data_IF_077200766348
#
_entry.id   IF_077200766348
#
_cell.length_a   1.000
_cell.length_b   1.000
_cell.length_c   1.000
_cell.angle_alpha   90.00
_cell.angle_beta   90.00
_cell.angle_gamma   90.00
#
_symmetry.space_group_name_H-M   'P 1'
#
loop_
_entity.id
_entity.type
_entity.pdbx_description
1 polymer ?
#
# COMPACT_ATOMS: atom_id res chain seq x y z
N UNK A 1 8.05 1.30 -15.67
CA UNK A 1 9.23 -0.02 -16.27
C UNK A 1 9.58 -0.52 -15.05
N UNK A 2 9.54 -1.03 -14.36
CA UNK A 2 10.06 -1.86 -13.35
C UNK A 2 9.54 -3.42 -13.59
N UNK A 3 8.69 -3.98 -14.10
CA UNK A 3 7.92 -5.04 -14.47
C UNK A 3 8.97 -6.13 -15.58
N UNK A 4 10.03 -5.40 -15.99
CA UNK A 4 10.92 -5.97 -16.96
C UNK A 4 12.11 -6.28 -16.38
N UNK A 5 12.21 -6.12 -15.53
CA UNK A 5 13.36 -6.89 -14.68
C UNK A 5 13.18 -8.35 -14.19
N UNK A 6 12.32 -8.44 -13.66
CA UNK A 6 11.92 -9.67 -12.64
C UNK A 6 12.21 -10.78 -13.86
N UNK A 7 11.99 -11.31 -14.92
CA UNK A 7 11.88 -12.02 -15.91
C UNK A 7 13.22 -12.29 -16.53
N UNK A 8 14.44 -11.72 -16.66
CA UNK A 8 16.02 -12.16 -16.71
C UNK A 8 16.62 -12.41 -16.00
N UNK A 9 15.85 -12.43 -14.70
CA UNK A 9 16.99 -12.66 -13.35
C UNK A 9 16.28 -14.50 -13.43
N UNK A 10 15.74 -15.08 -13.76
CA UNK A 10 15.28 -16.60 -13.72
C UNK A 10 15.87 -17.02 -14.98
N UNK A 11 15.95 -16.16 -15.74
CA UNK A 11 16.87 -17.33 -17.15
C UNK A 11 18.07 -17.69 -17.33
N UNK A 12 18.71 -16.93 -15.94
CA UNK A 12 20.42 -17.32 -15.83
C UNK A 12 20.24 -18.63 -14.95
N UNK A 13 19.27 -19.45 -14.64
CA UNK A 13 19.26 -20.66 -13.49
C UNK A 13 18.84 -21.74 -13.84
N UNK A 14 18.24 -21.44 -15.48
CA UNK A 14 17.70 -22.58 -15.89
C UNK A 14 18.50 -23.42 -16.91
N UNK A 15 19.84 -23.08 -17.12
CA UNK A 15 20.34 -23.85 -18.26
C UNK A 15 21.62 -25.16 -17.88
N UNK A 16 22.24 -24.48 -16.89
CA UNK A 16 23.63 -25.94 -16.68
C UNK A 16 23.36 -26.55 -15.74
N UNK A 17 23.82 -27.70 -15.88
CA UNK A 17 24.43 -29.27 -14.76
C UNK A 17 22.58 -29.47 -14.68
N UNK A 18 22.54 -30.54 -15.00
CA UNK A 18 22.22 -32.01 -14.76
C UNK A 18 22.54 -33.30 -16.03
N UNK A 19 23.93 -33.33 -16.44
CA UNK A 19 24.50 -34.41 -17.02
C UNK A 19 25.95 -34.94 -16.39
N UNK A 20 25.84 -35.46 -15.63
CA UNK A 20 26.65 -36.91 -15.74
C UNK A 20 27.24 -37.31 -14.13
N UNK A 21 26.39 -38.55 -14.36
CA UNK A 21 26.48 -39.56 -12.94
C UNK A 21 27.86 -39.96 -13.44
N UNK A 22 29.05 -40.12 -12.20
CA UNK A 22 30.01 -40.63 -12.46
C UNK A 22 29.51 -42.16 -12.12
N UNK A 23 29.90 -43.46 -13.03
CA UNK A 23 29.80 -44.59 -13.07
C UNK A 23 31.07 -44.68 -12.77
N UNK A 24 31.53 -44.97 -11.15
CA UNK A 24 32.52 -45.52 -10.94
C UNK A 24 32.32 -47.31 -11.17
N UNK A 25 33.33 -47.52 -12.07
CA UNK A 25 33.36 -48.87 -12.78
C UNK A 25 34.59 -49.58 -11.64
N UNK A 26 34.09 -50.48 -10.39
CA UNK A 26 35.24 -51.66 -9.66
C UNK A 26 35.88 -52.20 -10.72
N UNK A 27 36.36 -52.30 -11.09
CA UNK A 27 37.67 -53.21 -11.97
C UNK A 27 37.95 -54.15 -11.19
N UNK A 28 37.43 -55.39 -10.92
CA UNK A 28 37.72 -56.49 -10.32
C UNK A 28 39.23 -56.92 -10.33
N UNK A 29 40.20 -56.95 -9.57
CA UNK A 29 41.91 -57.31 -9.74
C UNK A 29 41.29 -58.94 -9.15
N UNK A 30 41.55 -59.90 -10.48
CA UNK A 30 41.44 -61.07 -10.72
C UNK A 30 42.82 -61.59 -9.93
N UNK A 31 43.15 -62.31 -8.87
CA UNK A 31 44.12 -62.81 -8.54
C UNK A 31 44.57 -63.45 -9.61
N UNK A 32 46.35 -63.70 -9.64
CA UNK A 32 46.59 -64.63 -10.94
C UNK A 32 46.72 -65.91 -10.29
N UNK A 33 45.88 -67.23 -10.58
CA UNK A 33 46.20 -68.07 -10.03
C UNK A 33 46.85 -68.90 -10.65
N UNK A 34 48.42 -69.12 -10.14
CA UNK A 34 49.89 -69.37 -9.83
C UNK A 34 49.36 -71.20 -10.23
N UNK A 35 49.35 -72.01 -11.16
CA UNK A 35 49.37 -73.51 -11.35
C UNK A 35 50.53 -74.16 -11.20
N UNK A 36 51.53 -73.83 -9.51
CA UNK A 36 52.16 -74.42 -9.63
C UNK A 36 52.02 -76.41 -10.05
N UNK A 37 53.00 -76.44 -11.29
CA UNK A 37 52.93 -78.09 -11.67
C UNK A 37 53.95 -78.92 -10.97
N UNK A 38 54.02 -79.46 -9.85
CA UNK A 38 55.44 -80.27 -9.06
C UNK A 38 55.69 -80.88 -10.42
N UNK A 39 56.95 -80.59 -11.03
CA UNK A 39 57.63 -81.35 -11.37
C UNK A 39 58.70 -82.53 -10.85
N UNK A 40 58.21 -83.48 -10.51
CA UNK A 40 58.62 -84.88 -9.16
C UNK A 40 60.35 -84.54 -10.14
N UNK A 41 61.36 -84.73 -9.37
CA UNK A 41 62.30 -85.04 -9.77
C UNK A 41 62.49 -86.82 -9.73
N UNK A 42 62.92 -87.32 -10.82
CA UNK A 42 63.12 -88.54 -10.79
C UNK A 42 64.70 -89.12 -10.22
N UNK A 43 64.88 -89.53 -9.09
CA UNK A 43 66.05 -89.65 -7.99
C UNK A 43 66.36 -91.31 -8.60
N UNK A 44 67.40 -91.23 -9.34
CA UNK A 44 68.38 -92.74 -9.63
C UNK A 44 69.27 -92.25 -8.59
N UNK A 45 68.87 -93.37 -7.57
CA UNK A 45 69.92 -93.29 -6.45
C UNK A 45 71.14 -93.89 -6.47
N UNK A 46 72.37 -93.61 -6.42
CA UNK A 46 73.15 -94.62 -5.73
C UNK A 46 73.53 -94.56 -4.42
N UNK A 47 73.48 -96.01 -3.86
CA UNK A 47 73.73 -97.05 -2.67
C UNK A 47 75.06 -96.26 -2.11
N UNK A 48 74.14 -95.00 -1.34
CA UNK A 48 75.25 -94.29 -0.01
C UNK A 48 74.58 -95.10 1.45
N UNK A 49 75.59 -95.15 2.26
CA UNK A 49 74.99 -95.72 3.73
C UNK A 49 74.96 -95.00 4.68
N UNK A 50 73.35 -94.10 4.00
CA UNK A 50 72.75 -93.01 4.75
C UNK A 50 72.34 -93.57 6.36
N UNK A 51 72.98 -92.56 7.33
CA UNK A 51 72.49 -92.79 8.49
C UNK A 51 70.72 -91.99 8.75
N UNK A 52 69.73 -93.00 8.32
CA UNK A 52 68.76 -92.19 8.31
C UNK A 52 68.15 -91.52 9.65
N UNK A 53 68.74 -92.03 10.65
CA UNK A 53 68.40 -90.90 11.88
C UNK A 53 69.00 -89.32 11.59
N UNK A 54 69.82 -89.25 10.55
CA UNK A 54 71.04 -87.76 10.10
C UNK A 54 69.72 -87.49 9.24
N UNK A 55 69.37 -87.95 8.49
CA UNK A 55 68.15 -87.68 7.29
C UNK A 55 66.71 -86.67 8.11
N UNK A 56 66.76 -87.47 9.10
CA UNK A 56 65.04 -87.52 9.94
C UNK A 56 65.58 -86.41 10.73
N UNK A 57 66.76 -85.88 11.10
CA UNK A 57 66.82 -84.86 12.15
C UNK A 57 67.37 -83.57 10.79
N UNK A 58 67.40 -83.66 9.91
CA UNK A 58 67.75 -82.21 8.49
C UNK A 58 66.36 -81.97 8.15
N UNK A 59 65.21 -82.98 7.81
CA UNK A 59 64.16 -82.84 7.68
C UNK A 59 63.26 -82.32 8.57
N UNK A 60 64.04 -82.93 9.76
CA UNK A 60 62.88 -82.16 11.13
C UNK A 60 63.21 -80.52 11.75
N UNK A 61 64.39 -80.48 11.04
CA UNK A 61 65.15 -79.26 11.02
C UNK A 61 64.21 -78.03 9.78
N UNK A 62 63.93 -78.95 9.21
CA UNK A 62 63.72 -77.81 8.06
C UNK A 62 62.13 -78.16 8.01
N UNK A 63 61.67 -78.88 8.52
CA UNK A 63 60.05 -78.31 8.84
C UNK A 63 59.65 -77.45 9.82
N UNK A 64 60.80 -77.46 10.78
CA UNK A 64 60.95 -76.06 12.43
C UNK A 64 61.00 -74.75 11.31
N UNK A 65 62.46 -74.86 10.72
CA UNK A 65 62.55 -73.96 10.08
C UNK A 65 61.03 -73.11 8.75
N UNK A 66 60.70 -73.90 8.35
CA UNK A 66 59.31 -73.95 7.11
C UNK A 66 58.52 -73.48 8.24
N UNK A 67 57.87 -74.05 9.17
CA UNK A 67 56.70 -73.60 10.37
C UNK A 67 57.20 -72.23 10.63
N UNK A 68 58.31 -72.02 10.86
CA UNK A 68 59.23 -70.49 11.74
C UNK A 68 58.47 -69.56 10.68
N UNK A 69 58.82 -69.51 9.32
CA UNK A 69 58.78 -68.85 7.96
C UNK A 69 57.55 -68.62 7.78
N UNK A 70 56.69 -69.78 7.84
CA UNK A 70 55.02 -69.92 7.48
C UNK A 70 54.35 -68.87 8.57
N UNK A 71 54.84 -69.16 10.18
CA UNK A 71 54.17 -68.68 11.36
C UNK A 71 54.68 -67.13 11.17
N UNK A 72 56.10 -66.63 10.83
CA UNK A 72 56.62 -65.09 10.57
C UNK A 72 55.83 -64.35 9.42
N UNK A 73 55.72 -65.08 8.34
CA UNK A 73 54.82 -64.46 7.03
C UNK A 73 53.21 -64.20 7.71
N UNK A 74 52.22 -65.39 8.26
CA UNK A 74 51.14 -65.23 8.94
C UNK A 74 51.01 -64.26 10.08
N UNK A 75 52.16 -63.67 11.26
CA UNK A 75 52.01 -62.58 11.62
C UNK A 75 52.18 -61.36 10.91
N UNK A 76 53.07 -61.06 10.17
CA UNK A 76 52.76 -59.54 9.59
C UNK A 76 51.44 -59.71 8.52
N UNK A 77 51.15 -61.00 7.60
CA UNK A 77 49.60 -60.34 7.24
C UNK A 77 48.76 -60.14 8.34
N UNK A 78 48.48 -60.66 9.71
CA UNK A 78 47.60 -60.14 10.40
C UNK A 78 47.90 -58.74 10.95
N UNK A 79 49.21 -58.22 11.28
CA UNK A 79 49.60 -56.86 11.12
C UNK A 79 49.55 -55.73 10.65
N UNK A 80 49.43 -56.76 9.08
CA UNK A 80 48.95 -55.46 7.82
C UNK A 80 47.48 -55.46 7.76
N UNK A 81 46.72 -56.82 7.88
CA UNK A 81 45.23 -56.45 8.06
C UNK A 81 44.48 -55.58 9.21
N UNK A 82 44.74 -55.79 10.94
CA UNK A 82 44.52 -54.95 11.79
C UNK A 82 44.66 -53.82 11.33
N UNK A 83 45.53 -52.92 10.77
CA UNK A 83 46.47 -51.58 10.38
C UNK A 83 44.90 -51.29 9.36
N UNK A 84 45.23 -52.11 8.24
CA UNK A 84 43.52 -51.62 7.38
C UNK A 84 42.22 -51.75 8.08
N UNK A 85 42.20 -52.47 8.96
CA UNK A 85 41.04 -52.18 9.83
C UNK A 85 40.71 -51.31 10.50
N UNK A 86 41.81 -51.12 10.97
CA UNK A 86 41.87 -49.62 12.08
C UNK A 86 41.45 -48.71 11.16
N UNK A 87 42.48 -48.41 10.19
CA UNK A 87 41.60 -47.66 8.97
C UNK A 87 40.56 -46.98 8.73
N UNK A 88 40.28 -48.43 8.22
CA UNK A 88 38.65 -48.41 7.82
C UNK A 88 37.97 -47.80 8.97
N UNK A 89 37.71 -48.48 10.34
CA UNK A 89 37.06 -48.18 11.60
C UNK A 89 37.14 -46.38 11.47
N UNK A 90 38.02 -45.82 11.73
CA UNK A 90 38.63 -44.57 11.64
C UNK A 90 37.92 -43.82 10.23
N UNK A 91 37.88 -44.20 8.83
CA UNK A 91 36.88 -43.50 7.55
C UNK A 91 35.76 -43.67 8.18
N UNK A 92 34.91 -44.84 8.82
CA UNK A 92 33.44 -45.08 8.92
C UNK A 92 33.38 -44.04 10.13
N UNK A 93 34.52 -43.82 10.68
CA UNK A 93 33.58 -42.57 12.04
C UNK A 93 33.58 -41.53 11.32
N UNK A 94 34.62 -41.10 10.94
CA UNK A 94 34.76 -39.67 10.34
C UNK A 94 33.32 -39.56 9.09
N UNK A 95 33.08 -40.15 8.42
CA UNK A 95 31.72 -40.58 7.41
C UNK A 95 30.69 -40.60 8.50
N UNK A 96 30.46 -41.03 9.42
CA UNK A 96 29.42 -40.85 10.17
C UNK A 96 29.27 -39.61 11.00
N UNK A 97 30.42 -39.10 10.99
CA UNK A 97 30.20 -37.47 11.90
C UNK A 97 29.95 -36.69 10.77
N UNK A 98 30.37 -36.43 9.63
CA UNK A 98 30.31 -35.77 8.32
C UNK A 98 28.66 -36.46 7.74
N UNK A 99 28.33 -37.64 8.06
CA UNK A 99 26.74 -37.34 8.13
C UNK A 99 25.87 -37.04 8.77
N UNK A 100 26.25 -36.87 9.99
CA UNK A 100 25.65 -36.07 10.94
C UNK A 100 25.53 -34.62 10.86
N UNK A 101 26.61 -34.11 10.92
CA UNK A 101 27.00 -32.59 10.39
C UNK A 101 26.06 -32.56 9.08
N UNK A 102 26.10 -33.09 7.81
CA UNK A 102 25.23 -32.46 6.65
C UNK A 102 23.67 -32.62 7.24
N UNK A 103 23.56 -33.61 8.38
CA UNK A 103 21.70 -33.39 9.06
C UNK A 103 21.72 -32.48 9.58
N UNK A 104 21.82 -31.93 10.07
CA UNK A 104 22.18 -30.96 11.30
C UNK A 104 21.89 -29.97 9.99
N UNK A 105 22.74 -29.42 9.00
CA UNK A 105 22.46 -28.06 8.24
C UNK A 105 21.17 -28.48 6.99
N UNK A 106 21.27 -29.82 7.17
CA UNK A 106 19.83 -29.99 6.42
C UNK A 106 18.92 -29.27 7.45
N UNK A 107 18.51 -29.60 8.28
CA UNK A 107 17.37 -29.14 9.37
C UNK A 107 17.37 -27.96 9.53
N UNK A 108 18.40 -27.17 9.79
CA UNK A 108 19.04 -25.80 9.39
C UNK A 108 18.06 -25.12 8.23
N UNK A 109 18.73 -25.41 7.07
CA UNK A 109 18.44 -25.17 6.10
C UNK A 109 16.61 -25.28 5.67
N UNK A 110 15.90 -26.30 6.25
CA UNK A 110 14.06 -26.96 6.22
C UNK A 110 13.88 -25.68 6.76
N UNK A 111 14.42 -25.30 8.22
CA UNK A 111 13.87 -24.14 9.01
C UNK A 111 13.93 -23.02 8.67
N UNK A 112 14.96 -22.33 7.84
CA UNK A 112 15.21 -21.42 7.31
C UNK A 112 14.36 -20.87 6.24
N UNK A 113 13.73 -22.11 5.30
CA UNK A 113 12.83 -22.05 4.48
C UNK A 113 11.58 -21.92 4.70
N UNK A 114 11.10 -22.52 5.92
CA UNK A 114 9.95 -22.21 6.47
C UNK A 114 9.33 -20.93 6.86
N UNK A 115 10.77 -20.10 7.99
CA UNK A 115 10.73 -18.78 8.03
C UNK A 115 10.54 -18.17 7.19
N UNK A 116 11.26 -18.38 5.96
CA UNK A 116 11.21 -17.54 4.74
C UNK A 116 9.80 -17.40 3.90
N UNK A 117 9.13 -18.98 4.25
CA UNK A 117 7.77 -19.25 3.38
C UNK A 117 6.91 -17.87 4.56
N UNK A 118 6.97 -18.40 5.65
CA UNK A 118 5.93 -17.20 6.60
C UNK A 118 6.37 -15.87 6.33
N UNK A 119 7.55 -15.25 5.97
CA UNK A 119 8.34 -13.94 6.00
C UNK A 119 6.83 -13.51 4.71
N UNK A 120 7.54 -13.95 3.56
CA UNK A 120 6.71 -14.14 2.31
C UNK A 120 5.14 -14.30 2.36
N UNK A 121 4.66 -14.83 3.01
CA UNK A 121 3.03 -14.81 3.44
C UNK A 121 2.79 -13.57 4.25
N UNK A 122 3.58 -13.08 4.98
CA UNK A 122 2.96 -12.06 5.89
C UNK A 122 3.49 -10.62 4.82
N UNK A 123 4.42 -10.75 3.98
CA UNK A 123 4.81 -9.40 3.38
C UNK A 123 3.58 -9.37 2.03
N UNK A 124 2.98 -10.62 1.84
CA UNK A 124 1.94 -10.84 0.59
C UNK A 124 0.59 -10.23 1.56
N UNK A 125 0.18 -9.97 2.76
CA UNK A 125 -1.13 -9.85 3.36
C UNK A 125 -0.98 -8.56 3.64
N UNK A 126 0.27 -7.96 3.98
CA UNK A 126 0.86 -6.37 4.08
C UNK A 126 0.91 -5.65 2.83
N UNK A 127 1.30 -6.32 1.53
CA UNK A 127 0.83 -5.64 0.34
C UNK A 127 -0.64 -5.68 0.45
N UNK A 128 -1.68 -7.00 0.08
CA UNK A 128 -3.20 -6.67 0.20
C UNK A 128 -3.69 -5.40 0.78
N UNK A 129 -3.55 -5.36 2.00
CA UNK A 129 -3.49 -4.38 2.49
C UNK A 129 -3.60 -2.83 2.57
N UNK A 130 -2.16 -2.78 2.14
CA UNK A 130 -1.78 -1.41 1.36
C UNK A 130 -2.59 -1.48 0.02
N UNK A 131 -3.02 -1.82 -1.07
CA UNK A 131 -3.85 -1.80 -1.98
C UNK A 131 -5.08 -1.73 -1.52
N UNK A 132 -5.84 -2.06 -0.81
CA UNK A 132 -6.89 -2.10 -0.40
C UNK A 132 -7.26 -0.50 0.50
N UNK A 133 -6.22 -0.14 0.95
CA UNK A 133 -5.91 1.15 2.05
C UNK A 133 -5.66 2.50 0.50
N UNK A 134 -5.06 1.91 -0.14
CA UNK A 134 -4.94 2.73 -1.20
C UNK A 134 -6.03 3.51 -2.10
N UNK A 135 -7.00 1.93 -2.47
CA UNK A 135 -7.96 2.50 -2.92
C UNK A 135 -8.91 2.73 -2.06
N UNK A 136 -9.37 2.91 -0.78
CA UNK A 136 -10.52 3.55 -0.11
C UNK A 136 -9.86 5.18 -0.29
N UNK A 137 -8.68 5.12 0.07
CA UNK A 137 -7.72 6.74 0.28
C UNK A 137 -8.53 7.14 -1.27
N UNK A 138 -8.18 6.77 -2.44
CA UNK A 138 -8.97 7.22 -3.82
C UNK A 138 -9.87 7.58 -3.95
N UNK A 139 -11.16 7.22 -3.59
CA UNK A 139 -12.14 6.70 -3.25
C UNK A 139 -12.63 8.34 -2.24
N UNK A 140 -12.24 8.34 -1.35
CA UNK A 140 -12.12 9.54 -0.42
C UNK A 140 -11.42 10.66 -1.15
N UNK A 141 -10.58 10.73 -1.68
CA UNK A 141 -10.00 11.33 -2.45
C UNK A 141 -11.13 12.45 -3.79
N UNK A 142 -12.11 11.56 -4.35
CA UNK A 142 -12.70 11.79 -5.43
C UNK A 142 -13.85 12.46 -4.99
N UNK A 143 -14.51 11.78 -3.59
CA UNK A 143 -15.68 12.36 -2.94
C UNK A 143 -15.06 13.91 -2.44
N UNK A 144 -13.60 14.05 -1.80
CA UNK A 144 -13.78 15.63 -1.56
C UNK A 144 -13.49 16.60 -2.70
N UNK A 145 -13.05 16.25 -3.89
CA UNK A 145 -13.01 16.81 -5.20
C UNK A 145 -14.21 16.88 -5.55
N UNK A 146 -15.42 16.57 -5.50
CA UNK A 146 -17.04 16.50 -5.81
C UNK A 146 -17.64 17.50 -4.85
N UNK A 147 -17.32 17.37 -3.44
CA UNK A 147 -17.93 18.58 -2.32
C UNK A 147 -17.26 19.38 -2.70
N UNK A 148 -15.71 19.77 -3.07
CA UNK A 148 -15.07 21.47 -3.54
C UNK A 148 -15.66 22.03 -4.77
N UNK A 149 -16.05 21.26 -5.71
CA UNK A 149 -17.23 21.70 -6.89
C UNK A 149 -18.57 22.19 -6.50
N UNK A 150 -18.86 20.97 -5.70
CA UNK A 150 -20.77 21.59 -5.35
C UNK A 150 -20.45 22.58 -4.21
N UNK A 151 -19.20 23.29 -3.25
CA UNK A 151 -18.82 24.41 -2.73
C UNK A 151 -18.95 25.39 -3.58
N UNK A 152 -17.98 25.41 -4.74
CA UNK A 152 -17.89 26.29 -5.26
C UNK A 152 -18.52 26.66 -6.24
N UNK A 153 -19.69 25.79 -6.61
CA UNK A 153 -20.97 26.53 -7.52
C UNK A 153 -21.97 27.07 -6.21
N UNK A 154 -22.24 26.90 -5.22
CA UNK A 154 -23.13 27.60 -3.72
C UNK A 154 -22.34 28.65 -3.56
N UNK A 155 -21.21 28.69 -3.19
CA UNK A 155 -20.50 30.23 -3.53
C UNK A 155 -21.16 31.30 -4.55
N UNK A 156 -20.68 30.47 -5.32
CA UNK A 156 -20.82 31.79 -7.03
C UNK A 156 -22.56 31.99 -6.90
N UNK A 157 -23.49 30.85 -6.55
CA UNK A 157 -24.88 31.48 -6.56
C UNK A 157 -25.21 32.14 -4.90
N UNK A 158 -24.81 32.25 -4.09
CA UNK A 158 -24.57 33.16 -3.00
C UNK A 158 -24.22 34.55 -3.54
N UNK A 159 -23.21 34.50 -4.59
CA UNK A 159 -22.13 35.76 -4.98
C UNK A 159 -23.11 36.83 -6.04
N UNK A 160 -24.15 35.68 -6.89
CA UNK A 160 -25.02 36.01 -7.59
C UNK A 160 -26.25 36.83 -6.55
N UNK A 161 -26.99 36.28 -5.80
CA UNK A 161 -27.48 36.36 -5.05
C UNK A 161 -27.60 37.71 -3.76
N UNK A 162 -26.51 37.97 -3.72
CA UNK A 162 -25.85 38.68 -3.12
C UNK A 162 -25.81 40.15 -3.89
N UNK A 163 -25.65 39.94 -5.24
CA UNK A 163 -25.55 41.55 -6.26
C UNK A 163 -26.62 41.51 -6.48
N UNK A 164 -27.72 40.44 -6.62
CA UNK A 164 -29.34 41.12 -7.15
C UNK A 164 -29.56 41.53 -5.83
N UNK A 165 -29.66 41.07 -3.93
CA UNK A 165 -29.95 41.80 -3.09
C UNK A 165 -29.33 43.45 -3.37
N UNK A 166 -28.28 43.65 -3.13
CA UNK A 166 -27.76 44.84 -3.71
C UNK A 166 -28.38 45.89 -4.78
N UNK A 167 -28.49 45.24 -5.74
CA UNK A 167 -29.32 45.91 -6.96
C UNK A 167 -30.30 46.59 -6.20
N UNK A 168 -31.43 45.77 -5.90
CA UNK A 168 -32.38 45.85 -5.41
C UNK A 168 -32.37 46.73 -3.78
N UNK A 169 -31.45 46.73 -3.51
CA UNK A 169 -31.28 47.73 -2.36
C UNK A 169 -31.08 49.51 -3.02
N UNK A 170 -30.15 49.49 -4.01
CA UNK A 170 -30.15 50.52 -4.78
C UNK A 170 -31.23 51.20 -5.54
N UNK A 171 -32.23 50.34 -6.28
CA UNK A 171 -33.67 50.64 -6.56
C UNK A 171 -34.44 51.12 -5.48
N UNK A 172 -34.29 50.77 -4.39
CA UNK A 172 -34.82 51.10 -3.46
C UNK A 172 -34.98 52.49 -2.52
N UNK A 173 -33.15 53.27 -2.64
CA UNK A 173 -32.67 54.71 -2.26
C UNK A 173 -33.32 55.17 -3.50
N UNK A 174 -33.28 55.06 -4.45
CA UNK A 174 -33.87 55.64 -5.57
C UNK A 174 -35.29 55.95 -5.71
N UNK A 175 -36.16 55.02 -5.13
CA UNK A 175 -37.59 55.08 -5.12
C UNK A 175 -38.05 55.73 -4.04
N UNK A 176 -37.49 56.02 -2.66
CA UNK A 176 -37.10 56.76 -1.62
C UNK A 176 -36.93 58.16 -1.90
N UNK A 177 -36.12 58.20 -2.29
CA UNK A 177 -35.83 59.48 -2.92
C UNK A 177 -36.87 60.37 -3.52
N UNK A 178 -37.27 59.82 -4.68
CA UNK A 178 -38.08 60.06 -5.28
C UNK A 178 -39.28 60.63 -4.74
N UNK A 179 -39.69 59.48 -3.62
CA UNK A 179 -40.38 59.66 -3.46
C UNK A 179 -40.15 60.81 -2.12
N UNK A 180 -39.76 61.13 -1.64
CA UNK A 180 -39.54 62.44 -0.91
C UNK A 180 -39.43 63.50 -1.42
N UNK A 181 -38.65 63.36 -3.01
CA UNK A 181 -38.68 64.83 -3.65
C UNK A 181 -40.40 64.96 -4.08
N UNK A 182 -41.25 64.09 -4.73
CA UNK A 182 -42.71 64.38 -4.52
C UNK A 182 -43.21 65.25 -3.33
N UNK A 183 -43.12 64.40 -2.12
CA UNK A 183 -43.13 64.88 -0.45
C UNK A 183 -43.16 66.42 -0.70
N UNK A 184 -41.50 66.98 -1.12
CA UNK A 184 -41.50 68.52 -0.87
C UNK A 184 -42.00 69.06 -1.90
N UNK A 185 -42.24 68.54 -2.96
CA UNK A 185 -43.23 69.12 -4.10
C UNK A 185 -44.47 69.50 -3.24
N UNK A 186 -45.37 68.24 -3.19
CA UNK A 186 -46.55 68.71 -2.93
C UNK A 186 -46.48 69.48 -1.29
N UNK A 187 -46.05 69.40 -0.56
CA UNK A 187 -45.43 70.93 0.57
C UNK A 187 -45.54 71.91 0.01
N UNK A 188 -45.00 72.55 -0.97
CA UNK A 188 -44.31 73.49 -1.84
C UNK A 188 -46.04 73.85 -2.29
N UNK A 189 -46.59 72.56 -3.06
CA UNK A 189 -48.03 73.24 -3.30
C UNK A 189 -48.78 73.54 -2.52
N UNK A 190 -49.47 72.80 -1.77
CA UNK A 190 -49.84 73.20 0.01
C UNK A 190 -49.68 74.51 0.52
N UNK A 191 -47.92 74.90 0.31
CA UNK A 191 -48.11 76.22 1.05
C UNK A 191 -48.46 77.27 -0.28
N UNK A 192 -48.48 77.07 -1.01
CA UNK A 192 -48.84 78.16 -2.53
C UNK A 192 -50.44 78.26 -1.91
N UNK A 193 -50.46 77.12 -2.29
CA UNK A 193 -52.53 76.85 -2.08
C UNK A 193 -52.88 77.95 -0.76
N UNK A 194 -52.24 77.57 0.56
CA UNK A 194 -52.95 78.05 1.48
C UNK A 194 -52.26 79.36 1.44
N UNK A 195 -51.47 80.28 0.99
CA UNK A 195 -51.13 81.04 0.73
C UNK A 195 -51.98 82.23 -0.56
N UNK A 196 -52.48 81.73 -1.36
CA UNK A 196 -53.36 82.46 -2.13
C UNK A 196 -54.91 82.34 -1.79
N UNK A 197 -55.27 80.97 -0.46
CA UNK A 197 -56.51 80.84 0.15
C UNK A 197 -56.12 82.46 0.99
N UNK A 198 -55.27 83.13 1.25
CA UNK A 198 -55.00 83.64 2.51
C UNK A 198 -55.20 85.06 2.11
N UNK A 199 -54.55 85.03 0.67
CA UNK A 199 -54.89 86.70 -0.16
C UNK A 199 -56.17 86.80 -0.30
N UNK A 200 -57.15 85.68 -0.78
CA UNK A 200 -58.65 85.94 -1.07
C UNK A 200 -58.87 85.87 0.03
N UNK A 201 -58.65 85.71 1.17
CA UNK A 201 -59.30 86.09 2.54
C UNK A 201 -59.23 87.44 2.94
N UNK A 202 -58.11 87.68 2.79
CA UNK A 202 -57.65 89.39 2.99
C UNK A 202 -58.32 90.38 2.21
N UNK A 203 -58.40 90.20 0.58
CA UNK A 203 -59.22 90.71 -0.18
C UNK A 203 -60.51 91.25 0.08
N UNK A 204 -60.97 89.54 0.43
CA UNK A 204 -62.91 89.75 1.34
C UNK A 204 -63.32 90.20 1.96
N UNK A 205 -62.01 90.56 3.62
CA UNK A 205 -62.48 90.81 4.59
C UNK A 205 -62.34 92.10 4.79
N UNK A 206 -62.89 92.88 6.55
CA UNK A 206 -62.53 93.94 6.52
C UNK A 206 -61.47 94.02 7.21
N UNK A 207 -60.68 92.90 7.70
CA UNK A 207 -59.60 93.10 8.33
C UNK A 207 -58.96 91.75 7.82
N UNK A 208 -57.35 91.90 8.50
CA UNK A 208 -56.55 90.16 8.11
C UNK A 208 -57.10 88.81 8.21
N UNK A 209 -56.75 88.10 7.63
CA UNK A 209 -57.55 86.95 7.93
C UNK A 209 -56.07 86.43 8.69
N UNK A 210 -56.40 85.25 9.81
CA UNK A 210 -55.69 84.88 10.79
C UNK A 210 -55.68 83.03 10.24
N UNK A 211 -54.81 82.22 10.35
CA UNK A 211 -55.34 81.00 9.82
C UNK A 211 -55.79 80.16 11.36
N UNK A 212 -56.49 79.70 11.40
CA UNK A 212 -56.58 78.55 12.97
C UNK A 212 -56.36 76.87 12.45
N UNK A 213 -55.25 76.96 12.99
CA UNK A 213 -54.46 75.32 12.99
C UNK A 213 -55.20 74.33 13.55
N UNK A 214 -56.25 74.66 14.03
CA UNK A 214 -56.89 74.09 14.82
C UNK A 214 -58.06 72.68 13.57
N UNK A 215 -58.97 73.86 12.98
CA UNK A 215 -59.49 73.48 12.06
C UNK A 215 -58.79 73.91 10.38
N UNK A 216 -58.03 74.16 10.09
CA UNK A 216 -57.03 74.16 8.81
C UNK A 216 -57.63 75.24 8.13
N UNK A 217 -58.25 76.00 8.94
CA UNK A 217 -59.24 76.91 7.82
C UNK A 217 -58.48 78.89 8.09
N UNK A 218 -59.01 79.51 7.22
CA UNK A 218 -58.45 80.80 7.15
C UNK A 218 -59.96 81.67 8.08
N UNK A 219 -59.91 82.24 8.89
CA UNK A 219 -61.25 83.24 9.66
C UNK A 219 -60.92 84.85 9.20
N UNK A 220 -61.67 85.39 9.20
CA UNK A 220 -62.09 86.72 8.92
C UNK A 220 -62.75 87.09 10.11
N UNK A 221 -61.58 88.26 10.68
CA UNK A 221 -62.03 88.73 11.70
C UNK A 221 -63.46 89.91 11.82
N UNK A 222 -64.80 89.83 11.88
CA UNK A 222 -65.66 90.59 11.86
C UNK A 222 -66.72 90.40 10.44
N UNK A 223 -66.96 89.09 10.31
CA UNK A 223 -67.97 88.64 9.02
C UNK A 223 -68.94 89.74 9.67
N UNK A 224 -69.31 90.46 8.90
CA UNK A 224 -70.77 91.60 9.00
C UNK A 224 -71.92 90.38 8.10
N UNK A 225 -72.58 89.83 9.05
CA UNK A 225 -73.21 89.10 8.54
C UNK A 225 -74.44 89.08 7.03
N UNK A 226 -73.95 88.73 6.30
CA UNK A 226 -74.20 88.87 5.29
C UNK A 226 -74.64 87.34 4.64
N UNK A 227 -76.30 87.44 4.91
CA UNK A 227 -76.85 86.38 4.72
C UNK A 227 -76.70 86.26 3.35
N UNK A 228 -75.83 85.15 2.68
CA UNK A 228 -75.74 84.66 1.74
C UNK A 228 -76.60 83.61 1.27
N UNK A 229 -77.91 83.16 1.05
CA UNK A 229 -78.61 82.17 0.11
C UNK A 229 -78.16 81.15 -0.44
N UNK A 230 -78.19 79.91 0.77
CA UNK A 230 -77.94 78.58 0.25
C UNK A 230 -78.61 78.36 -1.05
N UNK A 231 -78.22 78.59 -2.00
CA UNK A 231 -78.61 77.53 -3.56
C UNK A 231 -77.73 76.12 -3.48
N UNK A 232 -78.30 75.16 -2.79
CA UNK A 232 -78.43 73.71 -2.90
C UNK A 232 -78.20 73.29 -4.29
N UNK A 233 -77.19 72.94 -5.26
CA UNK A 233 -77.23 72.23 -6.71
C UNK A 233 -76.50 71.14 -5.61
N UNK A 234 -78.36 70.41 -5.89
CA UNK A 234 -78.08 68.64 -6.30
C UNK A 234 -77.48 68.30 -7.28
N UNK A 235 -76.22 67.40 -7.40
CA UNK A 235 -75.95 67.02 -8.36
C UNK A 235 -75.74 65.74 -8.24
N UNK A 236 -76.96 64.82 -9.19
CA UNK A 236 -76.81 63.48 -9.24
C UNK A 236 -75.70 63.02 -10.05
N UNK A 237 -75.18 62.45 -9.12
CA UNK A 237 -74.11 61.10 -9.62
C UNK A 237 -74.85 59.97 -9.75
N UNK A 238 -74.95 59.26 -11.90
CA UNK A 238 -75.77 58.55 -12.04
C UNK A 238 -74.14 57.58 -12.04
N UNK A 239 -73.84 56.65 -11.49
CA UNK A 239 -73.65 54.96 -11.70
C UNK A 239 -73.65 54.32 -12.99
N UNK A 240 -72.88 53.85 -14.05
CA UNK A 240 -72.81 52.84 -14.48
C UNK A 240 -70.81 52.74 -14.70
#
# INVERSE_FOLDING_TARGET
MAEKRWSDYWKKYKSDEITKKPTKSYKKKERPTIKITPKVPKISGPKTNVNFKSIFTVMLALTVLGLGVWQFRSARMIETLEEEELSLECELGNCTEQLSTLNSTLNSCTSNLESCTSDLTDKLSDLNSCESTKTNINEEFSMCEDELLEYRRDYSDLEDDYNDCQDVLDDKKDDLSSCQNNLDDKRSDYNKLKSNYQDLCNANCAQDCTFDSGNEEYECPNATTTTSTTTTVSTTTTTT
#
